data_IF_423761943368
#
_entry.id   IF_423761943368
#
_cell.length_a   1.000
_cell.length_b   1.000
_cell.length_c   1.000
_cell.angle_alpha   90.00
_cell.angle_beta   90.00
_cell.angle_gamma   90.00
#
_symmetry.space_group_name_H-M   'P 1'
#
loop_
_entity.id
_entity.type
_entity.pdbx_description
1 polymer ?
2 non-polymer ?
3 non-polymer ?
4 non-polymer ?
5 non-polymer ?
6 non-polymer ?
7 non-polymer ?
8 non-polymer ?
9 water ?
#
# COMPACT_ATOMS: atom_id res chain seq x y z
N UNK A 1 8.48 18.81 -7.98
CA UNK A 1 7.67 17.78 -8.60
C UNK A 1 8.44 16.48 -8.68
N UNK A 2 7.76 15.36 -8.38
CA UNK A 2 8.39 14.05 -8.40
C UNK A 2 7.46 12.93 -8.86
N UNK A 3 8.06 11.88 -9.37
CA UNK A 3 7.33 10.73 -9.86
C UNK A 3 8.02 9.45 -9.38
N UNK A 4 7.22 8.47 -8.98
CA UNK A 4 7.74 7.16 -8.60
C UNK A 4 6.81 6.09 -9.18
N UNK A 5 7.27 4.84 -9.13
CA UNK A 5 6.49 3.74 -9.67
C UNK A 5 6.86 2.47 -8.94
N UNK A 6 5.86 1.61 -8.77
CA UNK A 6 6.06 0.27 -8.26
C UNK A 6 5.48 -0.73 -9.24
N UNK A 7 6.29 -1.70 -9.64
CA UNK A 7 5.85 -2.77 -10.47
C UNK A 7 5.59 -3.95 -9.56
N UNK A 8 4.33 -4.31 -9.43
CA UNK A 8 3.92 -5.35 -8.48
C UNK A 8 4.00 -6.72 -9.15
N UNK A 9 4.70 -7.64 -8.48
CA UNK A 9 4.82 -9.02 -8.93
C UNK A 9 4.73 -9.96 -7.73
N UNK A 10 4.43 -11.22 -8.00
CA UNK A 10 4.42 -12.20 -6.93
C UNK A 10 4.08 -13.59 -7.42
N UNK A 11 3.78 -14.45 -6.43
CA UNK A 11 3.53 -15.86 -6.66
C UNK A 11 2.07 -16.23 -6.72
N UNK A 12 1.18 -15.27 -6.99
CA UNK A 12 -0.25 -15.51 -6.88
C UNK A 12 -1.04 -15.06 -8.09
N UNK A 13 -0.36 -14.89 -9.21
CA UNK A 13 -1.03 -14.47 -10.42
C UNK A 13 -1.45 -13.01 -10.43
N UNK A 14 -1.00 -12.26 -9.43
CA UNK A 14 -1.30 -10.85 -9.29
C UNK A 14 -0.12 -10.02 -9.75
N UNK A 15 -0.41 -9.02 -10.56
CA UNK A 15 0.61 -8.09 -11.00
C UNK A 15 0.00 -6.73 -11.25
N UNK A 16 0.84 -5.72 -11.35
CA UNK A 16 0.32 -4.41 -11.69
C UNK A 16 1.40 -3.36 -11.74
N UNK A 17 0.99 -2.15 -12.08
CA UNK A 17 1.87 -0.99 -12.11
C UNK A 17 1.15 0.13 -11.44
N UNK A 18 1.80 0.70 -10.43
CA UNK A 18 1.26 1.80 -9.66
C UNK A 18 2.22 3.00 -9.70
N UNK A 19 1.71 4.13 -10.16
CA UNK A 19 2.48 5.38 -10.18
C UNK A 19 2.15 6.27 -9.00
N UNK A 20 3.14 7.06 -8.60
CA UNK A 20 3.00 8.07 -7.58
C UNK A 20 3.43 9.38 -8.22
N UNK A 21 2.64 10.43 -8.07
CA UNK A 21 3.03 11.75 -8.56
C UNK A 21 2.80 12.78 -7.48
N UNK A 22 3.85 13.48 -7.10
CA UNK A 22 3.75 14.52 -6.07
C UNK A 22 3.91 15.86 -6.75
N UNK A 23 2.99 16.76 -6.47
CA UNK A 23 3.01 18.07 -7.11
C UNK A 23 4.16 18.93 -6.63
N UNK A 24 4.53 19.92 -7.44
CA UNK A 24 5.42 20.97 -6.97
C UNK A 24 4.78 21.59 -5.74
N UNK A 25 5.60 21.96 -4.76
CA UNK A 25 5.08 22.43 -3.49
C UNK A 25 4.69 21.28 -2.59
N UNK A 26 4.84 20.05 -3.11
CA UNK A 26 4.72 18.82 -2.35
C UNK A 26 3.67 18.68 -1.26
N UNK A 27 2.44 19.07 -1.55
CA UNK A 27 1.36 18.91 -0.57
C UNK A 27 0.55 17.65 -0.83
N UNK A 28 0.35 17.31 -2.10
CA UNK A 28 -0.56 16.23 -2.47
C UNK A 28 0.14 15.24 -3.40
N UNK A 29 -0.01 13.95 -3.09
CA UNK A 29 0.52 12.90 -3.92
C UNK A 29 -0.64 12.08 -4.46
N UNK A 30 -0.64 11.86 -5.77
CA UNK A 30 -1.64 11.05 -6.45
C UNK A 30 -1.05 9.68 -6.76
N UNK A 31 -1.74 8.64 -6.31
CA UNK A 31 -1.35 7.25 -6.50
C UNK A 31 -2.33 6.63 -7.47
N UNK A 32 -1.86 6.10 -8.59
CA UNK A 32 -2.79 5.58 -9.56
C UNK A 32 -2.19 4.48 -10.40
N UNK A 33 -3.04 3.63 -10.93
CA UNK A 33 -2.61 2.57 -11.81
C UNK A 33 -3.61 1.44 -11.76
N UNK A 34 -3.15 0.24 -12.02
CA UNK A 34 -4.03 -0.91 -11.99
C UNK A 34 -3.30 -2.17 -11.56
N UNK A 35 -4.08 -3.09 -11.01
CA UNK A 35 -3.63 -4.39 -10.54
C UNK A 35 -4.56 -5.45 -11.10
N UNK A 36 -4.01 -6.52 -11.66
CA UNK A 36 -4.83 -7.59 -12.24
C UNK A 36 -4.59 -8.91 -11.55
N UNK A 37 -5.47 -9.87 -11.83
CA UNK A 37 -5.34 -11.22 -11.31
C UNK A 37 -5.93 -11.43 -9.93
N UNK A 38 -6.68 -10.44 -9.46
CA UNK A 38 -7.21 -10.43 -8.11
C UNK A 38 -8.58 -11.11 -8.03
N UNK A 39 -8.86 -11.77 -6.90
CA UNK A 39 -10.23 -12.19 -6.64
C UNK A 39 -11.12 -10.95 -6.56
N UNK A 40 -12.33 -10.99 -7.12
CA UNK A 40 -13.16 -9.79 -7.01
C UNK A 40 -13.42 -9.40 -5.58
N UNK A 41 -13.46 -8.09 -5.33
CA UNK A 41 -13.66 -7.55 -4.00
C UNK A 41 -12.51 -6.69 -3.51
N UNK A 42 -12.51 -6.47 -2.20
CA UNK A 42 -11.60 -5.52 -1.58
C UNK A 42 -10.31 -6.19 -1.16
N UNK A 43 -9.21 -5.51 -1.46
CA UNK A 43 -7.85 -5.97 -1.17
C UNK A 43 -7.04 -4.91 -0.45
N UNK A 44 -6.48 -5.27 0.69
CA UNK A 44 -5.64 -4.37 1.45
C UNK A 44 -4.42 -3.90 0.65
N UNK A 45 -3.99 -2.68 0.90
CA UNK A 45 -3.02 -1.98 0.05
C UNK A 45 -2.17 -1.12 0.94
N UNK A 46 -0.88 -1.46 1.10
CA UNK A 46 -0.03 -0.78 2.05
C UNK A 46 1.36 -0.54 1.53
N UNK A 47 1.95 0.56 1.96
CA UNK A 47 3.41 0.72 1.87
C UNK A 47 4.04 0.10 3.12
N UNK A 48 4.95 -0.85 2.90
CA UNK A 48 5.61 -1.55 3.98
C UNK A 48 6.97 -0.95 4.24
N UNK A 49 7.56 -1.33 5.37
CA UNK A 49 8.81 -0.76 5.85
C UNK A 49 9.99 -0.89 4.91
N UNK A 50 10.18 -2.07 4.38
CA UNK A 50 11.41 -2.40 3.66
C UNK A 50 11.13 -2.60 2.19
N UNK A 51 12.11 -2.21 1.37
CA UNK A 51 12.11 -2.49 -0.05
C UNK A 51 13.01 -3.67 -0.34
N UNK A 52 12.84 -4.72 0.46
CA UNK A 52 13.71 -5.91 0.47
C UNK A 52 12.93 -7.09 -0.06
N UNK A 53 13.31 -7.57 -1.25
CA UNK A 53 12.65 -8.71 -1.89
C UNK A 53 13.45 -9.99 -1.83
N UNK A 54 14.37 -10.09 -0.90
CA UNK A 54 15.18 -11.30 -0.78
C UNK A 54 14.36 -12.52 -0.35
N UNK A 55 13.24 -12.28 0.35
CA UNK A 55 12.31 -13.34 0.77
C UNK A 55 10.92 -12.98 0.22
N UNK A 56 10.83 -12.74 -1.08
CA UNK A 56 9.57 -12.40 -1.70
C UNK A 56 8.98 -11.15 -1.07
N UNK A 57 7.68 -11.15 -0.81
CA UNK A 57 7.04 -10.00 -0.14
C UNK A 57 7.14 -10.09 1.39
N UNK A 58 7.60 -11.21 1.91
CA UNK A 58 7.74 -11.36 3.36
C UNK A 58 8.79 -10.42 3.95
N UNK A 59 9.90 -10.24 3.22
CA UNK A 59 10.97 -9.38 3.70
C UNK A 59 10.66 -7.89 3.63
N UNK A 60 9.45 -7.54 3.17
CA UNK A 60 9.03 -6.15 3.18
C UNK A 60 8.77 -5.64 4.60
N UNK A 61 8.71 -6.54 5.57
CA UNK A 61 8.49 -6.14 6.95
C UNK A 61 7.07 -5.67 7.20
N UNK A 62 6.90 -4.91 8.27
CA UNK A 62 5.58 -4.42 8.67
C UNK A 62 5.19 -3.15 7.92
N UNK A 63 4.10 -2.51 8.32
CA UNK A 63 3.69 -1.31 7.59
C UNK A 63 4.66 -0.18 7.87
N UNK A 64 4.85 0.69 6.87
CA UNK A 64 5.67 1.87 7.06
C UNK A 64 4.98 2.80 8.07
N UNK A 65 5.68 3.06 9.19
CA UNK A 65 5.07 3.70 10.34
C UNK A 65 6.06 4.58 11.12
N UNK A 66 6.60 5.60 10.44
CA UNK A 66 7.66 6.42 11.04
C UNK A 66 7.20 7.19 12.27
N UNK A 67 5.90 7.37 12.46
CA UNK A 67 5.40 8.08 13.64
C UNK A 67 4.89 7.18 14.76
N UNK A 68 5.02 5.86 14.58
CA UNK A 68 4.76 4.92 15.64
C UNK A 68 3.31 4.91 16.09
N UNK A 69 2.39 4.94 15.13
CA UNK A 69 0.96 4.94 15.43
C UNK A 69 0.34 3.55 15.21
N UNK A 70 -0.94 3.42 15.55
CA UNK A 70 -1.68 2.21 15.25
C UNK A 70 -2.17 2.23 13.81
N UNK A 71 -2.51 1.06 13.32
CA UNK A 71 -3.05 0.89 12.00
C UNK A 71 -4.42 1.57 11.86
N UNK A 72 -4.66 2.19 10.72
CA UNK A 72 -5.96 2.74 10.39
C UNK A 72 -6.19 2.76 8.90
N UNK A 73 -7.19 3.55 8.51
CA UNK A 73 -7.44 3.80 7.09
C UNK A 73 -6.77 5.06 6.64
N UNK A 74 -6.65 5.23 5.32
CA UNK A 74 -5.93 6.38 4.79
C UNK A 74 -6.52 7.74 5.17
N UNK A 75 -7.81 7.80 5.49
CA UNK A 75 -8.44 9.06 5.87
C UNK A 75 -8.31 9.36 7.36
N UNK A 76 -7.78 8.42 8.12
CA UNK A 76 -7.70 8.59 9.58
C UNK A 76 -6.54 9.48 10.01
N UNK A 77 -6.79 10.28 11.04
CA UNK A 77 -5.76 11.14 11.62
C UNK A 77 -4.68 10.32 12.32
N UNK A 78 -5.08 9.17 12.88
CA UNK A 78 -4.15 8.19 13.46
C UNK A 78 -4.10 6.97 12.58
N UNK A 79 -2.95 6.74 11.95
CA UNK A 79 -2.76 5.63 11.04
C UNK A 79 -1.26 5.44 10.86
N UNK A 80 -0.86 4.35 10.21
CA UNK A 80 0.47 4.26 9.65
C UNK A 80 0.55 5.10 8.39
N UNK A 81 1.67 5.78 8.17
CA UNK A 81 1.83 6.51 6.92
C UNK A 81 1.55 5.63 5.69
N UNK A 82 1.98 4.37 5.74
CA UNK A 82 1.80 3.46 4.64
C UNK A 82 0.41 2.90 4.42
N UNK A 83 -0.55 3.29 5.25
CA UNK A 83 -1.90 2.72 5.18
C UNK A 83 -2.69 3.32 4.04
N UNK A 84 -2.96 2.54 3.00
CA UNK A 84 -3.68 3.03 1.85
C UNK A 84 -5.03 2.33 1.66
N UNK A 85 -5.51 1.67 2.71
CA UNK A 85 -6.86 1.10 2.67
C UNK A 85 -7.01 -0.09 1.76
N UNK A 86 -8.12 -0.10 1.03
CA UNK A 86 -8.45 -1.16 0.12
C UNK A 86 -8.55 -0.69 -1.31
N UNK A 87 -8.08 -1.52 -2.22
CA UNK A 87 -8.38 -1.33 -3.61
C UNK A 87 -9.44 -2.37 -4.00
N UNK A 88 -10.17 -2.07 -5.07
CA UNK A 88 -11.38 -2.81 -5.42
C UNK A 88 -11.25 -3.49 -6.77
N UNK A 89 -11.18 -4.82 -6.73
CA UNK A 89 -11.13 -5.62 -7.94
C UNK A 89 -12.51 -5.92 -8.44
N UNK A 90 -12.72 -5.69 -9.72
CA UNK A 90 -13.98 -5.97 -10.38
C UNK A 90 -14.11 -7.45 -10.66
N UNK A 91 -15.20 -7.82 -11.33
CA UNK A 91 -15.46 -9.22 -11.65
C UNK A 91 -14.38 -9.80 -12.54
N UNK A 92 -13.66 -8.95 -13.25
CA UNK A 92 -12.62 -9.39 -14.18
C UNK A 92 -11.26 -9.47 -13.51
N UNK A 93 -11.21 -9.23 -12.21
CA UNK A 93 -10.00 -9.36 -11.43
C UNK A 93 -9.08 -8.16 -11.47
N UNK A 94 -9.57 -7.07 -12.08
CA UNK A 94 -8.78 -5.86 -12.21
C UNK A 94 -9.27 -4.80 -11.25
N UNK A 95 -8.31 -4.25 -10.52
CA UNK A 95 -8.55 -3.08 -9.69
C UNK A 95 -7.90 -1.87 -10.31
N UNK A 96 -8.69 -0.85 -10.58
CA UNK A 96 -8.15 0.44 -10.96
C UNK A 96 -7.98 1.26 -9.67
N UNK A 97 -6.79 1.83 -9.52
CA UNK A 97 -6.41 2.53 -8.31
C UNK A 97 -6.32 4.02 -8.55
N UNK A 98 -6.93 4.80 -7.66
CA UNK A 98 -6.81 6.25 -7.70
C UNK A 98 -6.99 6.75 -6.28
N UNK A 99 -5.90 7.26 -5.72
CA UNK A 99 -5.86 7.70 -4.32
C UNK A 99 -5.09 9.00 -4.27
N UNK A 100 -5.67 10.02 -3.65
CA UNK A 100 -4.94 11.25 -3.33
C UNK A 100 -4.58 11.27 -1.85
N UNK A 101 -3.38 11.74 -1.54
CA UNK A 101 -2.87 11.68 -0.18
C UNK A 101 -2.06 12.91 0.18
N UNK A 102 -2.29 13.43 1.38
CA UNK A 102 -1.44 14.45 1.94
C UNK A 102 -0.30 13.86 2.76
N UNK A 103 -0.33 12.54 2.98
CA UNK A 103 0.61 11.89 3.90
C UNK A 103 1.73 11.13 3.19
N UNK A 104 1.42 10.64 2.00
CA UNK A 104 2.41 9.93 1.19
C UNK A 104 3.27 10.96 0.46
N UNK A 105 4.58 10.91 0.73
CA UNK A 105 5.55 11.83 0.16
C UNK A 105 6.54 11.10 -0.73
N UNK A 106 7.10 11.80 -1.72
CA UNK A 106 8.16 11.24 -2.56
C UNK A 106 9.49 11.96 -2.28
N UNK A 107 9.43 12.99 -1.45
CA UNK A 107 10.61 13.76 -1.08
C UNK A 107 10.73 13.81 0.43
N UNK A 108 11.97 13.93 0.91
CA UNK A 108 12.20 14.15 2.32
C UNK A 108 12.34 12.87 3.09
N UNK A 109 12.48 12.97 4.41
CA UNK A 109 12.77 11.83 5.29
C UNK A 109 11.62 10.83 5.38
N UNK A 110 10.41 11.27 5.04
CA UNK A 110 9.25 10.39 5.05
C UNK A 110 8.95 9.80 3.67
N UNK A 111 9.87 9.95 2.73
CA UNK A 111 9.60 9.50 1.36
C UNK A 111 9.28 8.03 1.31
N UNK A 112 8.30 7.63 0.50
CA UNK A 112 8.03 6.20 0.36
C UNK A 112 8.94 5.54 -0.68
N UNK A 113 9.78 6.35 -1.34
CA UNK A 113 10.73 5.76 -2.29
C UNK A 113 11.68 4.84 -1.53
N UNK A 114 11.88 3.64 -2.09
CA UNK A 114 12.73 2.64 -1.46
C UNK A 114 12.01 1.67 -0.55
N UNK A 115 10.73 1.94 -0.29
CA UNK A 115 9.88 1.05 0.46
C UNK A 115 9.09 0.17 -0.51
N UNK A 116 8.46 -0.90 -0.02
CA UNK A 116 7.69 -1.79 -0.88
C UNK A 116 6.22 -1.45 -0.80
N UNK A 117 5.55 -1.48 -1.95
CA UNK A 117 4.08 -1.44 -2.03
C UNK A 117 3.59 -2.86 -2.10
N UNK A 118 2.54 -3.19 -1.34
CA UNK A 118 2.10 -4.56 -1.18
C UNK A 118 0.58 -4.63 -1.29
N UNK A 119 0.09 -5.58 -2.09
CA UNK A 119 -1.33 -5.86 -2.22
C UNK A 119 -1.66 -7.17 -1.54
N UNK A 120 -2.75 -7.21 -0.80
CA UNK A 120 -3.08 -8.33 0.05
C UNK A 120 -4.27 -9.15 -0.44
N UNK A 121 -4.44 -10.34 0.12
CA UNK A 121 -5.49 -11.28 -0.29
C UNK A 121 -6.87 -10.87 0.18
N UNK A 122 -6.94 -10.28 1.35
CA UNK A 122 -8.21 -10.00 2.00
C UNK A 122 -8.41 -8.52 2.21
N UNK A 123 -9.60 -8.19 2.70
CA UNK A 123 -9.94 -6.85 3.07
C UNK A 123 -9.18 -6.35 4.30
N UNK A 124 -8.70 -5.11 4.21
CA UNK A 124 -8.14 -4.37 5.33
C UNK A 124 -9.31 -3.80 6.13
N UNK A 125 -9.40 -4.19 7.40
CA UNK A 125 -10.50 -3.73 8.25
C UNK A 125 -10.26 -2.33 8.80
N UNK A 126 -9.20 -1.66 8.35
CA UNK A 126 -8.90 -0.27 8.67
C UNK A 126 -8.78 0.00 10.17
N UNK A 127 -8.38 -1.02 10.93
CA UNK A 127 -8.18 -0.82 12.35
C UNK A 127 -9.49 -0.84 13.13
N UNK A 128 -10.56 -1.35 12.50
CA UNK A 128 -11.89 -1.41 13.10
C UNK A 128 -12.26 -2.79 13.63
N UNK A 129 -11.29 -3.70 13.69
CA UNK A 129 -11.57 -5.04 14.17
C UNK A 129 -11.92 -5.00 15.64
N UNK A 130 -12.77 -5.92 16.06
CA UNK A 130 -13.22 -5.98 17.44
C UNK A 130 -12.97 -7.35 18.08
N UNK A 131 -13.24 -7.46 19.36
CA UNK A 131 -13.04 -8.74 20.02
C UNK A 131 -11.61 -9.21 19.91
N UNK A 132 -11.41 -10.50 19.65
CA UNK A 132 -10.07 -11.04 19.56
C UNK A 132 -9.37 -10.64 18.29
N UNK A 133 -10.10 -10.04 17.34
CA UNK A 133 -9.50 -9.55 16.09
C UNK A 133 -8.81 -8.21 16.27
N UNK A 134 -9.02 -7.55 17.40
CA UNK A 134 -8.56 -6.17 17.47
C UNK A 134 -7.04 -6.04 17.53
N UNK A 135 -6.34 -7.00 18.12
CA UNK A 135 -4.89 -6.87 18.21
C UNK A 135 -4.26 -6.83 16.81
N UNK A 136 -4.64 -7.78 15.97
CA UNK A 136 -4.08 -7.81 14.63
C UNK A 136 -4.67 -6.66 13.80
N UNK A 137 -5.92 -6.28 14.06
CA UNK A 137 -6.48 -5.15 13.33
C UNK A 137 -5.64 -3.88 13.47
N UNK A 138 -5.19 -3.58 14.69
CA UNK A 138 -4.45 -2.35 14.96
C UNK A 138 -3.00 -2.47 14.55
N UNK A 139 -2.60 -3.64 14.10
CA UNK A 139 -1.25 -3.84 13.56
C UNK A 139 -1.26 -3.85 12.02
N UNK A 140 -2.12 -4.68 11.45
CA UNK A 140 -2.09 -4.93 10.00
C UNK A 140 -3.41 -4.75 9.26
N UNK A 141 -4.51 -4.58 9.99
CA UNK A 141 -5.81 -4.55 9.36
C UNK A 141 -6.37 -5.91 8.95
N UNK A 142 -5.70 -6.97 9.38
CA UNK A 142 -6.17 -8.32 9.09
C UNK A 142 -6.35 -8.63 7.60
N UNK A 143 -5.49 -8.09 6.74
CA UNK A 143 -5.72 -8.20 5.31
C UNK A 143 -5.10 -9.45 4.70
N UNK A 144 -4.53 -10.33 5.52
CA UNK A 144 -4.12 -11.62 5.03
C UNK A 144 -2.86 -11.57 4.20
N UNK A 145 -2.71 -12.57 3.36
CA UNK A 145 -1.40 -12.82 2.76
C UNK A 145 -1.03 -11.74 1.76
N UNK A 146 0.27 -11.66 1.49
CA UNK A 146 0.83 -10.70 0.57
C UNK A 146 0.89 -11.34 -0.80
N UNK A 147 0.04 -10.87 -1.70
CA UNK A 147 -0.11 -11.48 -3.02
C UNK A 147 0.91 -10.96 -4.02
N UNK A 148 1.29 -9.68 -3.92
CA UNK A 148 2.24 -9.10 -4.85
C UNK A 148 2.85 -7.87 -4.21
N UNK A 149 4.05 -7.51 -4.67
CA UNK A 149 4.73 -6.37 -4.11
C UNK A 149 5.75 -5.85 -5.10
N UNK A 150 6.15 -4.61 -4.90
CA UNK A 150 7.22 -4.03 -5.68
C UNK A 150 7.87 -2.92 -4.91
N UNK A 151 9.16 -2.70 -5.14
CA UNK A 151 9.86 -1.60 -4.51
C UNK A 151 9.47 -0.30 -5.21
N UNK A 152 9.18 0.74 -4.44
CA UNK A 152 8.81 2.02 -5.01
C UNK A 152 10.08 2.73 -5.47
N UNK A 153 10.21 2.87 -6.78
CA UNK A 153 11.41 3.44 -7.38
C UNK A 153 11.14 4.77 -8.02
N UNK A 154 12.20 5.56 -8.16
CA UNK A 154 12.13 6.85 -8.85
C UNK A 154 11.79 6.66 -10.33
N UNK A 155 10.87 7.48 -10.83
CA UNK A 155 10.47 7.44 -12.22
C UNK A 155 10.74 8.81 -12.85
N UNK A 156 10.87 8.82 -14.17
CA UNK A 156 11.09 10.05 -14.91
C UNK A 156 9.89 10.95 -14.73
X LIG B 1 1.93 -12.82 -12.15
X LIG B 1 1.32 -13.70 -13.05
X LIG B 1 3.45 -12.85 -12.31
X LIG B 1 3.79 -12.40 -13.60
X LIG B 1 4.14 -11.97 -11.29
X LIG B 1 3.15 -11.19 -10.71
X LIG B 1 1.67 -13.09 -11.13
X LIG B 1 1.57 -11.80 -12.33
X LIG B 1 0.35 -13.72 -12.89
X LIG B 1 3.80 -13.88 -12.18
X LIG B 1 3.50 -11.46 -13.70
X LIG B 1 4.89 -11.34 -11.77
X LIG B 1 4.64 -12.58 -10.53
X LIG C 1 -1.00 -0.12 8.78
X LIG D 1 0.41 -5.09 4.26
X LIG E 1 0.76 -7.26 6.71
X LIG E 1 0.25 -6.09 6.06
X LIG E 1 1.50 -8.16 5.82
X LIG E 1 1.65 -6.84 7.80
X LIG E 1 -0.41 -8.03 7.23
X LIG F 1 0.97 20.06 -4.25
X LIG G 1 -16.53 -6.70 -7.12
X LIG G 1 -17.80 -7.35 -7.08
X LIG G 1 -16.53 -5.57 -6.10
X LIG G 1 -16.70 -6.07 -4.79
X LIG G 1 -16.60 -5.04 -3.85
X LIG G 1 -17.09 -5.53 -2.51
X LIG G 1 -14.36 -8.04 -0.54
X LIG G 1 -15.75 -8.34 -0.53
X LIG G 1 -16.51 -7.05 -0.77
X LIG G 1 -16.29 -6.63 -2.10
X LIG G 1 -15.71 -7.38 -6.86
X LIG G 1 -16.32 -6.28 -8.11
X LIG G 1 -17.87 -7.87 -7.90
X LIG G 1 -15.58 -5.02 -6.18
X LIG G 1 -17.34 -4.86 -6.36
X LIG G 1 -15.56 -4.69 -3.75
X LIG G 1 -17.21 -4.17 -4.17
X LIG G 1 -17.03 -4.71 -1.78
X LIG G 1 -18.15 -5.83 -2.59
X LIG G 1 -13.89 -8.82 -0.21
X LIG G 1 -16.06 -8.76 0.45
X LIG G 1 -16.03 -9.06 -1.30
X LIG G 1 -16.18 -6.30 -0.04
X LIG G 1 -17.59 -7.25 -0.61
X LIG H 1 -11.49 0.85 2.18
X LIG H 1 -10.76 1.73 1.90
X LIG H 1 -9.97 2.55 1.60
#
# INVERSE_FOLDING_TARGET
ARRAVAVLRGDAGVSGIIYFQQGSGGSITTISGSVSGLTPGLHGFHVHQYGDQTNGCTSAGDHYNPFGKTHGGPNDRIKHIGDLGNIVAGANGVAEVYINSYDIKLRGPLSVIGHSLVVHANTDDLGQGTGNMREESLKTGNAGSRLACGVIGIAAVS
GOL C1 O1 C2 O2 C3 O3 H11 H12 HO1 H2 HO2 H31 H32
ZN ZN
CU CU
SO4 S O1 O2 O3 O4
CL CL
PGE C1 O1 C2 O2 C3 C4 O4 C6 C5 O3 H1 H12 HO1 H2 H22 H3 H32 H4 H42 HO4 H6 H62 H5 H52
AZI N1 N2 N3
#
